data_IF_146917388271
#
_entry.id   IF_146917388271
#
_cell.length_a   1.000
_cell.length_b   1.000
_cell.length_c   1.000
_cell.angle_alpha   90.00
_cell.angle_beta   90.00
_cell.angle_gamma   90.00
#
_symmetry.space_group_name_H-M   'P 1'
#
loop_
_entity.id
_entity.type
_entity.pdbx_description
1 polymer ?
#
# COMPACT_ATOMS: atom_id res chain seq x y z
N UNK A 1 -6.81 -13.16 13.74
CA UNK A 1 -7.26 -11.37 13.40
C UNK A 1 -7.21 -10.98 12.18
N UNK A 2 -8.13 -10.46 11.63
CA UNK A 2 -8.35 -9.40 10.11
C UNK A 2 -6.88 -8.72 9.98
N UNK A 3 -6.57 -8.56 9.14
CA UNK A 3 -5.75 -7.76 8.61
C UNK A 3 -6.93 -6.22 8.69
N UNK A 4 -6.23 -4.78 9.25
CA UNK A 4 -6.76 -3.31 8.93
C UNK A 4 -6.33 -2.46 7.78
N UNK A 5 -7.67 -2.68 6.87
CA UNK A 5 -7.61 -2.26 5.38
C UNK A 5 -8.19 -0.76 4.83
N UNK A 6 -7.30 -0.10 4.53
CA UNK A 6 -7.51 1.02 3.92
C UNK A 6 -7.77 1.10 2.49
N UNK A 7 -8.97 1.28 1.95
CA UNK A 7 -9.19 1.36 0.87
C UNK A 7 -9.47 2.57 -0.06
N UNK A 8 -9.03 3.03 -1.33
CA UNK A 8 -9.07 4.04 -1.94
C UNK A 8 -10.27 3.74 -2.04
N UNK A 9 -10.91 4.85 -3.10
CA UNK A 9 -12.28 4.79 -3.98
C UNK A 9 -12.28 3.75 -5.23
N UNK A 10 -12.87 3.72 -6.17
CA UNK A 10 -12.84 3.16 -7.61
C UNK A 10 -11.98 4.18 -8.56
N UNK A 11 -10.62 3.95 -9.05
CA UNK A 11 -10.25 4.44 -9.81
C UNK A 11 -10.51 3.68 -11.57
N UNK A 12 -10.08 4.62 -12.34
CA UNK A 12 -10.22 4.26 -13.41
C UNK A 12 -8.66 4.32 -14.43
N UNK A 13 -8.30 3.67 -14.75
CA UNK A 13 -6.81 3.47 -15.51
C UNK A 13 -7.33 4.39 -16.73
N UNK A 14 -6.19 5.22 -16.46
CA UNK A 14 -6.06 6.10 -17.70
C UNK A 14 -4.15 5.72 -18.22
N UNK A 15 -4.03 4.47 -18.14
CA UNK A 15 -2.66 4.26 -18.26
C UNK A 15 -2.43 2.99 -17.45
N UNK A 16 -1.78 2.16 -18.21
CA UNK A 16 -1.59 0.51 -18.11
C UNK A 16 -0.44 0.59 -16.79
N UNK A 17 0.37 1.93 -17.07
CA UNK A 17 1.74 2.38 -15.80
C UNK A 17 1.26 3.27 -15.08
N UNK A 18 1.49 3.49 -14.07
CA UNK A 18 1.45 4.43 -12.99
C UNK A 18 2.74 4.51 -11.98
N UNK A 19 2.16 5.11 -10.83
CA UNK A 19 2.76 5.29 -9.31
C UNK A 19 2.21 5.81 -8.27
N UNK A 20 2.21 5.09 -7.27
CA UNK A 20 1.45 4.92 -6.15
C UNK A 20 2.49 5.49 -4.83
N UNK A 21 2.69 7.41 -4.60
CA UNK A 21 3.02 7.58 -3.99
C UNK A 21 2.60 8.35 -2.71
N UNK A 22 3.33 7.91 -1.54
CA UNK A 22 2.83 8.13 -0.13
C UNK A 22 3.89 8.37 0.90
N UNK A 23 3.44 8.83 2.01
CA UNK A 23 4.20 8.94 3.45
C UNK A 23 3.74 7.90 4.53
N UNK A 24 4.83 7.31 4.85
CA UNK A 24 4.19 6.65 5.87
C UNK A 24 5.38 6.43 6.94
N UNK A 25 4.78 5.96 8.54
CA UNK A 25 5.85 5.59 9.52
C UNK A 25 5.24 4.64 9.87
N UNK A 26 6.01 3.85 10.28
CA UNK A 26 5.71 2.37 11.11
C UNK A 26 6.09 2.52 12.37
N UNK A 27 5.58 2.17 13.40
CA UNK A 27 6.13 1.85 14.84
C UNK A 27 6.03 0.79 14.86
N UNK A 28 6.83 -0.23 15.14
CA UNK A 28 6.47 -1.88 15.29
C UNK A 28 7.53 -2.99 14.60
N UNK A 29 7.25 -4.26 15.14
CA UNK A 29 8.43 -5.05 14.99
C UNK A 29 8.40 -5.89 13.55
N UNK A 30 8.96 -6.73 13.97
CA UNK A 30 9.56 -7.68 12.47
C UNK A 30 7.97 -8.01 12.11
N UNK A 31 7.00 -8.19 12.78
CA UNK A 31 5.63 -8.97 12.23
C UNK A 31 4.92 -7.65 12.09
N UNK A 32 5.12 -6.80 12.42
CA UNK A 32 4.51 -5.60 12.34
C UNK A 32 4.36 -4.79 10.46
N UNK A 33 3.68 -4.36 9.76
CA UNK A 33 4.16 -3.44 8.70
C UNK A 33 3.16 -2.97 8.00
N UNK A 34 3.41 -2.59 6.75
CA UNK A 34 2.71 -1.88 5.91
C UNK A 34 2.39 -3.06 4.48
N UNK A 35 1.17 -2.91 3.78
CA UNK A 35 1.29 -3.56 2.70
C UNK A 35 0.46 -2.56 1.41
N UNK A 36 1.05 -3.00 0.39
CA UNK A 36 0.31 -1.81 -0.85
C UNK A 36 -0.23 -2.90 -1.99
N UNK A 37 -1.40 -3.00 -2.19
CA UNK A 37 -1.66 -3.70 -3.22
C UNK A 37 -2.67 -2.88 -4.06
N UNK A 38 -2.70 -3.22 -5.34
CA UNK A 38 -3.76 -2.36 -6.16
C UNK A 38 -4.39 -4.06 -6.37
N UNK A 39 -6.17 -3.85 -6.44
CA UNK A 39 -6.98 -5.03 -6.36
C UNK A 39 -7.93 -4.29 -7.81
N UNK A 40 -7.94 -5.38 -8.69
CA UNK A 40 -8.52 -5.52 -9.43
C UNK A 40 -10.26 -5.52 -9.48
N UNK A 41 -10.89 -4.26 -9.86
CA UNK A 41 -12.33 -4.16 -9.21
C UNK A 41 -13.52 -5.16 -9.73
N UNK A 42 -13.30 -6.04 -10.97
CA UNK A 42 -13.92 -6.77 -10.80
C UNK A 42 -13.89 -8.48 -10.70
N UNK A 43 -12.76 -8.78 -10.43
CA UNK A 43 -12.55 -10.39 -9.64
C UNK A 43 -11.95 -10.07 -8.45
N UNK A 44 -11.75 -9.23 -7.71
CA UNK A 44 -10.78 -8.96 -6.40
C UNK A 44 -10.14 -9.05 -6.53
N UNK A 45 -9.23 -9.59 -7.38
CA UNK A 45 -7.69 -10.41 -7.19
C UNK A 45 -6.65 -9.24 -6.99
N UNK A 46 -6.32 -9.19 -5.64
CA UNK A 46 -4.75 -8.28 -5.40
C UNK A 46 -3.56 -8.84 -5.66
N UNK A 47 -2.83 -7.96 -6.32
CA UNK A 47 -1.22 -7.75 -6.43
C UNK A 47 -0.77 -7.17 -5.58
N UNK A 48 0.51 -7.67 -4.71
CA UNK A 48 1.29 -6.30 -3.62
C UNK A 48 2.23 -6.06 -4.59
N UNK A 49 2.41 -4.73 -4.53
CA UNK A 49 3.23 -3.35 -5.32
C UNK A 49 4.00 -3.21 -4.32
N UNK A 50 3.71 -2.66 -2.88
CA UNK A 50 4.95 -2.69 -2.79
C UNK A 50 4.90 -3.19 -1.08
N UNK A 51 5.62 -3.27 -0.11
CA UNK A 51 5.27 -3.59 1.34
C UNK A 51 7.00 -3.77 2.06
N UNK A 52 6.65 -2.90 3.48
CA UNK A 52 7.55 -3.15 4.25
C UNK A 52 7.51 -3.62 5.71
N UNK A 53 8.28 -3.97 6.51
CA UNK A 53 8.63 -4.84 7.95
C UNK A 53 8.89 -3.00 8.74
N UNK A 54 8.05 -3.44 10.58
CA UNK A 54 8.17 -2.37 10.83
C UNK A 54 10.22 -2.21 11.32
N UNK A 55 10.28 -3.43 11.35
CA UNK A 55 11.40 -3.44 11.74
C UNK A 55 12.87 -2.72 10.86
N UNK A 56 12.26 -2.78 9.69
CA UNK A 56 13.11 -2.38 8.25
C UNK A 56 13.43 -1.18 8.28
N UNK A 57 12.78 -0.20 9.02
CA UNK A 57 12.37 1.00 8.70
C UNK A 57 12.65 2.14 10.19
N UNK A 58 13.19 3.25 10.32
CA UNK A 58 13.46 3.84 11.39
C UNK A 58 12.28 4.51 11.65
N UNK A 59 11.83 4.38 13.02
CA UNK A 59 10.65 5.33 13.73
C UNK A 59 10.38 6.72 13.31
N UNK A 60 10.30 6.87 11.82
CA UNK A 60 9.90 8.50 11.84
C UNK A 60 9.20 8.42 10.04
N UNK A 61 8.92 9.70 9.77
CA UNK A 61 7.88 9.78 8.64
C UNK A 61 9.12 9.43 7.09
N UNK A 62 8.94 8.38 6.24
CA UNK A 62 9.09 8.06 5.12
C UNK A 62 8.25 8.36 3.93
N UNK A 63 8.97 8.25 3.05
CA UNK A 63 8.31 8.55 1.44
C UNK A 63 8.70 7.71 0.61
N UNK A 64 7.39 6.79 0.08
CA UNK A 64 7.46 5.27 -0.58
C UNK A 64 7.16 5.82 -2.25
N UNK A 65 7.66 5.50 -2.98
CA UNK A 65 7.23 5.34 -4.65
C UNK A 65 7.06 3.45 -4.67
N UNK A 66 5.83 2.95 -5.04
CA UNK A 66 5.28 2.01 -5.44
C UNK A 66 5.34 2.03 -6.37
N UNK A 67 5.69 1.23 -7.99
CA UNK A 67 5.19 1.10 -9.28
C UNK A 67 4.03 0.59 -9.50
N UNK A 68 3.17 1.29 -10.27
CA UNK A 68 1.59 0.48 -10.36
C UNK A 68 1.32 -0.16 -11.70
N UNK A 69 1.10 -1.25 -11.84
CA UNK A 69 1.47 -2.20 -13.19
C UNK A 69 0.16 -2.43 -13.32
N UNK A 70 -1.40 -2.46 -14.56
CA UNK A 70 -2.37 -2.91 -14.29
C UNK A 70 -2.29 -4.01 -15.18
N UNK A 71 -2.84 -4.87 -15.10
CA UNK A 71 -2.54 -6.52 -16.14
C UNK A 71 -3.94 -5.93 -17.11
N UNK A 72 -4.60 -5.10 -17.20
CA UNK A 72 -6.22 -4.71 -18.00
C UNK A 72 -6.23 -3.53 -18.18
N UNK A 73 -6.78 -2.95 -18.61
CA UNK A 73 -7.61 -1.46 -18.88
C UNK A 73 -8.90 -1.88 -18.25
N UNK A 74 -9.28 -1.06 -17.24
CA UNK A 74 -10.72 -0.88 -16.60
C UNK A 74 -10.41 0.19 -15.07
N UNK A 75 -11.20 -0.42 -14.02
CA UNK A 75 -11.34 -0.23 -12.84
C UNK A 75 -10.48 -0.89 -11.79
N UNK A 76 -9.81 -0.18 -10.95
CA UNK A 76 -8.98 -0.85 -9.72
C UNK A 76 -9.13 0.07 -8.50
N UNK A 77 -8.78 -0.59 -7.22
CA UNK A 77 -8.51 -0.06 -6.19
C UNK A 77 -7.26 -0.07 -5.58
N UNK A 78 -6.54 1.17 -4.92
CA UNK A 78 -5.23 0.80 -4.30
C UNK A 78 -6.08 0.11 -2.71
N UNK A 79 -5.36 -0.60 -1.97
CA UNK A 79 -5.30 -1.04 -0.72
C UNK A 79 -4.18 -0.85 0.33
N UNK A 80 -4.04 -0.04 1.35
CA UNK A 80 -3.48 -0.54 2.48
C UNK A 80 -3.75 -1.00 3.16
N UNK A 81 -2.58 -2.22 3.46
CA UNK A 81 -2.56 -3.08 4.83
C UNK A 81 -2.19 -2.85 5.82
N UNK A 82 -2.21 -2.57 6.64
CA UNK A 82 -1.65 -2.60 8.30
C UNK A 82 -1.46 -4.31 8.46
N UNK A 83 -0.55 -4.88 8.49
CA UNK A 83 0.26 -6.13 9.39
C UNK A 83 0.12 -5.89 10.85
N UNK A 84 -0.42 -6.36 11.64
CA UNK A 84 0.29 -6.71 12.94
C UNK A 84 1.05 -8.16 13.27
N UNK A 85 1.67 -8.13 13.86
CA UNK A 85 2.48 -9.39 14.53
C UNK A 85 1.93 -10.25 15.00
N UNK A 86 1.85 -11.60 15.08
CA UNK A 86 1.40 -12.72 15.97
C UNK A 86 1.49 -12.54 17.26
N UNK A 87 2.55 -11.89 17.83
CA UNK A 87 3.47 -11.24 19.38
C UNK A 87 2.65 -9.94 19.53
N UNK A 88 1.51 -10.05 19.96
CA UNK A 88 0.61 -9.26 20.39
C UNK A 88 1.35 -7.45 20.91
N UNK A 89 2.29 -6.75 19.76
CA UNK A 89 2.78 -5.45 19.68
C UNK A 89 1.83 -4.36 19.95
N UNK A 90 2.81 -3.40 19.86
CA UNK A 90 1.87 -1.92 19.96
C UNK A 90 2.25 -1.31 18.75
N UNK A 91 2.60 -1.87 17.55
CA UNK A 91 2.47 -1.73 15.98
C UNK A 91 1.75 -0.44 15.49
N UNK A 92 1.82 0.24 15.36
CA UNK A 92 1.48 1.50 14.61
C UNK A 92 2.00 1.41 12.84
N UNK A 93 0.87 1.68 12.33
CA UNK A 93 0.98 2.45 10.82
C UNK A 93 0.42 3.94 10.27
N UNK A 94 1.09 4.38 10.04
CA UNK A 94 0.92 5.62 9.81
C UNK A 94 0.72 6.22 8.84
N UNK A 95 -0.04 6.60 7.94
CA UNK A 95 0.01 7.32 6.58
C UNK A 95 -0.17 8.48 5.86
N UNK A 96 -0.01 9.70 5.12
CA UNK A 96 0.06 10.54 4.64
C UNK A 96 0.23 10.85 3.63
N UNK A 97 -0.33 12.14 2.59
CA UNK A 97 0.32 12.56 1.27
C UNK A 97 0.10 11.37 0.00
N UNK A 98 -0.94 10.64 0.32
CA UNK A 98 -1.20 9.44 -0.73
C UNK A 98 -1.75 9.95 -2.13
N UNK A 99 -1.04 9.81 -3.27
CA UNK A 99 -0.89 10.60 -4.79
C UNK A 99 -0.94 9.10 -5.00
N UNK A 100 -1.98 9.32 -6.00
CA UNK A 100 -1.86 8.02 -7.48
C UNK A 100 -1.96 9.04 -9.04
N UNK A 101 -0.87 8.36 -9.61
CA UNK A 101 -0.56 9.08 -10.94
C UNK A 101 -0.37 7.97 -11.96
N UNK A 102 -0.84 8.24 -13.15
CA UNK A 102 -0.40 7.93 -14.39
C UNK A 102 0.36 7.91 -14.57
N UNK A 103 1.82 8.15 -14.27
CA UNK A 103 3.13 8.71 -14.39
C UNK A 103 3.87 7.48 -13.60
N UNK A 104 5.08 6.75 -14.92
CA UNK A 104 5.98 6.08 -13.64
C UNK A 104 6.40 6.98 -12.44
N UNK A 105 6.70 5.88 -11.80
CA UNK A 105 7.93 6.77 -10.53
C UNK A 105 9.13 6.92 -10.83
N UNK A 106 9.84 7.56 -10.23
CA UNK A 106 10.91 8.41 -10.15
C UNK A 106 11.99 7.34 -10.12
#
# INVERSE_FOLDING_TARGET
>A
HQPSQFHSQILHALSKEGCVQFQYNIAGSDNDGLNVYVEDYWSGNQSCIWHKNGSTVPNRWMTAEAPLKLERDGKYLIVFEARKGKTGGLGLVSLDHIIVSSKPCK
#
